data_IF_937139616618
#
_entry.id   IF_937139616618
#
_cell.length_a   1.000
_cell.length_b   1.000
_cell.length_c   1.000
_cell.angle_alpha   90.00
_cell.angle_beta   90.00
_cell.angle_gamma   90.00
#
_symmetry.space_group_name_H-M   'P 1'
#
loop_
_entity.id
_entity.type
_entity.pdbx_description
1 polymer ?
#
# COMPACT_ATOMS: atom_id res chain seq x y z
N UNK A 1 -20.27 -18.29 -22.41
CA UNK A 1 -18.49 -18.54 -22.10
C UNK A 1 -17.98 -17.66 -22.54
N UNK A 2 -17.57 -16.35 -22.22
CA UNK A 2 -16.27 -15.51 -22.93
C UNK A 2 -15.37 -15.85 -22.34
N UNK A 3 -14.47 -16.48 -23.86
CA UNK A 3 -12.93 -16.83 -23.28
C UNK A 3 -12.31 -15.63 -22.64
N UNK A 4 -11.90 -15.75 -21.13
CA UNK A 4 -11.07 -14.84 -20.79
C UNK A 4 -9.47 -14.99 -21.31
N UNK A 5 -9.18 -13.90 -22.36
CA UNK A 5 -8.03 -13.65 -22.70
C UNK A 5 -7.02 -14.05 -21.29
N UNK A 6 -6.07 -14.76 -21.00
CA UNK A 6 -4.96 -15.06 -20.34
C UNK A 6 -4.12 -13.24 -20.76
N UNK A 7 -4.04 -12.73 -19.96
CA UNK A 7 -3.37 -11.33 -19.62
C UNK A 7 -1.73 -11.47 -19.90
N UNK A 8 -1.69 -11.04 -21.00
CA UNK A 8 -0.37 -10.59 -21.58
C UNK A 8 0.80 -10.00 -20.59
N UNK A 9 2.20 -10.86 -20.63
CA UNK A 9 3.06 -10.56 -19.51
C UNK A 9 3.12 -8.50 -19.28
N UNK A 10 3.41 -7.60 -20.17
CA UNK A 10 3.48 -6.54 -20.40
C UNK A 10 2.10 -6.14 -19.63
N UNK A 11 1.15 -6.56 -19.92
CA UNK A 11 -0.44 -6.11 -19.13
C UNK A 11 -0.61 -6.79 -17.74
N UNK A 12 0.07 -7.86 -17.53
CA UNK A 12 -0.40 -8.03 -15.61
C UNK A 12 0.83 -7.12 -14.95
N UNK A 13 2.30 -7.00 -15.67
CA UNK A 13 3.30 -5.68 -14.95
C UNK A 13 2.39 -4.47 -14.64
N UNK A 14 1.90 -3.90 -15.95
CA UNK A 14 1.37 -2.86 -15.70
C UNK A 14 -0.18 -3.01 -14.86
N UNK A 15 -1.17 -3.74 -14.86
CA UNK A 15 -1.98 -4.00 -13.61
C UNK A 15 -0.94 -4.06 -12.32
N UNK A 16 -0.23 -4.81 -12.12
CA UNK A 16 0.09 -4.44 -10.94
C UNK A 16 0.82 -3.21 -10.10
N UNK A 17 1.96 -2.69 -11.24
CA UNK A 17 2.01 -1.24 -10.99
C UNK A 17 1.23 -0.54 -10.73
N UNK A 18 -0.32 -0.59 -11.39
CA UNK A 18 -1.74 0.47 -11.08
C UNK A 18 -2.35 0.06 -9.96
N UNK A 19 -2.05 -1.72 -9.29
CA UNK A 19 -2.45 -1.94 -8.37
C UNK A 19 -1.81 -1.27 -6.71
N UNK A 20 -0.60 -1.55 -7.37
CA UNK A 20 0.11 -0.70 -6.18
C UNK A 20 0.32 0.43 -6.10
N UNK A 21 -0.17 1.60 -7.34
CA UNK A 21 0.27 2.99 -7.36
C UNK A 21 -1.13 3.44 -7.11
N UNK A 22 -2.44 3.12 -7.26
CA UNK A 22 -3.37 3.65 -7.01
C UNK A 22 -4.28 2.93 -5.91
N UNK A 23 -4.04 1.75 -5.54
CA UNK A 23 -4.87 0.92 -4.62
C UNK A 23 -4.09 0.90 -3.32
N UNK A 24 -2.95 1.13 -3.42
CA UNK A 24 -1.93 1.08 -2.20
C UNK A 24 -2.05 2.38 -1.67
N UNK A 25 -1.93 3.36 -2.55
CA UNK A 25 -2.50 5.03 -2.01
C UNK A 25 -3.61 4.84 -1.78
N UNK A 26 -4.22 4.49 -1.75
CA UNK A 26 -5.87 4.31 -1.74
C UNK A 26 -6.24 3.91 -0.58
N UNK A 27 -5.94 2.34 -0.23
CA UNK A 27 -5.75 2.09 0.79
C UNK A 27 -5.01 2.36 2.30
N UNK A 28 -4.15 2.84 2.05
CA UNK A 28 -3.63 4.10 2.84
C UNK A 28 -3.86 5.28 3.42
N UNK A 29 -4.66 5.97 2.34
CA UNK A 29 -5.57 7.16 2.87
C UNK A 29 -6.73 6.62 3.84
N UNK A 30 -7.51 5.67 3.19
CA UNK A 30 -8.59 5.11 3.83
C UNK A 30 -8.32 4.50 5.00
N UNK A 31 -7.28 3.94 5.44
CA UNK A 31 -7.10 3.43 6.59
C UNK A 31 -6.60 4.70 7.79
N UNK A 32 -6.13 5.55 7.14
CA UNK A 32 -5.97 6.78 7.77
C UNK A 32 -7.07 7.29 8.53
N UNK A 33 -7.98 7.84 7.56
CA UNK A 33 -9.35 8.19 7.88
C UNK A 33 -10.29 7.29 8.51
N UNK A 34 -10.34 6.11 8.80
CA UNK A 34 -10.94 5.31 9.36
C UNK A 34 -10.12 5.06 10.60
N UNK A 35 -8.85 5.14 10.86
CA UNK A 35 -8.75 5.70 12.32
C UNK A 35 -9.08 6.72 12.65
N UNK A 36 -8.51 7.60 12.11
CA UNK A 36 -9.13 9.41 12.88
C UNK A 36 -10.18 9.21 13.12
N UNK A 37 -11.42 8.79 12.34
CA UNK A 37 -12.79 8.53 12.87
C UNK A 37 -12.69 7.76 13.72
N UNK A 38 -12.19 6.69 13.93
CA UNK A 38 -12.93 5.36 15.02
C UNK A 38 -11.89 5.87 16.12
N UNK A 39 -10.88 6.91 16.42
CA UNK A 39 -9.77 6.74 17.41
C UNK A 39 -10.84 7.29 18.32
N UNK A 40 -12.22 8.14 18.85
CA UNK A 40 -12.74 8.67 19.26
C UNK A 40 -13.54 7.86 20.20
N UNK A 41 -14.43 6.91 19.34
CA UNK A 41 -15.29 5.43 20.24
C UNK A 41 -14.33 5.01 20.71
N UNK A 42 -13.30 4.42 20.15
CA UNK A 42 -12.01 3.49 20.54
C UNK A 42 -10.96 4.33 21.69
N UNK A 43 -11.63 4.95 22.19
CA UNK A 43 -10.26 5.98 23.07
C UNK A 43 -9.02 5.81 22.69
N UNK A 44 -8.53 5.65 21.32
CA UNK A 44 -7.00 5.72 20.97
C UNK A 44 -6.43 7.46 20.97
N UNK A 45 -6.65 8.46 20.99
CA UNK A 45 -7.05 9.71 20.77
C UNK A 45 -5.35 9.66 21.11
N UNK A 46 -4.74 8.95 22.13
CA UNK A 46 -3.51 9.27 22.38
C UNK A 46 -2.12 8.51 21.51
N UNK A 47 -2.57 7.91 20.33
CA UNK A 47 -2.61 7.17 19.17
C UNK A 47 -1.87 8.45 18.25
N UNK A 48 -2.99 9.65 18.13
CA UNK A 48 -2.92 10.44 17.39
C UNK A 48 -1.90 11.62 17.37
N UNK A 49 -1.01 11.83 16.24
CA UNK A 49 -0.14 12.60 16.44
C UNK A 49 -0.61 14.34 16.64
N UNK A 50 -0.23 14.97 17.47
CA UNK A 50 -0.30 16.37 17.90
C UNK A 50 -0.15 17.07 16.42
N UNK A 51 -1.01 17.97 16.16
CA UNK A 51 -1.42 18.91 14.79
C UNK A 51 -2.22 18.28 13.72
N UNK A 52 -2.34 16.95 13.88
CA UNK A 52 -3.56 15.99 12.66
C UNK A 52 -4.72 17.04 12.10
N UNK A 53 -4.24 17.89 11.45
CA UNK A 53 -5.47 18.56 10.92
C UNK A 53 -7.38 17.77 10.77
N UNK A 54 -7.67 18.21 9.88
CA UNK A 54 -9.57 17.12 9.98
C UNK A 54 -8.73 16.18 9.03
N UNK A 55 -9.66 14.88 9.42
CA UNK A 55 -9.55 13.71 8.86
C UNK A 55 -9.28 13.77 7.39
N UNK A 56 -10.70 14.08 7.04
CA UNK A 56 -10.25 14.61 4.75
C UNK A 56 -9.24 14.99 4.39
N UNK A 57 -8.51 16.20 5.23
CA UNK A 57 -7.40 16.59 4.87
C UNK A 57 -6.13 15.40 4.86
N UNK A 58 -5.73 14.92 5.80
CA UNK A 58 -5.32 14.14 6.64
C UNK A 58 -5.03 12.62 5.49
N UNK A 59 -6.26 11.98 4.90
CA UNK A 59 -6.14 10.85 4.43
C UNK A 59 -5.82 11.43 2.85
N UNK A 60 -6.00 12.41 2.49
CA UNK A 60 -5.63 12.98 1.19
C UNK A 60 -3.84 13.51 1.43
N UNK A 61 -3.93 13.74 1.98
CA UNK A 61 -1.89 14.08 2.60
C UNK A 61 -1.56 12.77 2.93
N UNK A 62 -1.64 11.45 3.02
CA UNK A 62 -1.78 10.71 2.73
C UNK A 62 -1.35 9.56 1.65
N UNK A 63 -2.79 9.32 0.98
CA UNK A 63 -2.95 9.22 -0.21
C UNK A 63 -1.68 9.87 -0.53
N UNK A 64 -1.72 11.04 -1.05
CA UNK A 64 -0.60 11.63 -1.85
C UNK A 64 0.89 11.09 -1.93
N UNK A 65 1.26 11.12 -0.32
CA UNK A 65 2.57 10.65 0.23
C UNK A 65 3.02 9.26 0.11
N UNK A 66 1.62 8.72 0.31
CA UNK A 66 1.89 6.98 -0.06
C UNK A 66 2.47 6.82 -1.17
N UNK A 67 1.89 6.99 -2.42
CA UNK A 67 2.22 7.01 -3.57
C UNK A 67 3.99 6.46 -3.92
N UNK A 68 4.50 7.20 -3.57
CA UNK A 68 6.57 7.17 -3.54
C UNK A 68 6.70 6.06 -2.69
N UNK A 69 6.45 5.41 -1.49
CA UNK A 69 6.48 4.18 -1.26
C UNK A 69 5.89 2.94 -1.91
N UNK A 70 4.52 2.96 -2.31
CA UNK A 70 3.85 2.06 -2.78
C UNK A 70 4.94 2.24 -4.09
N UNK A 71 4.66 2.92 -5.31
CA UNK A 71 5.52 2.69 -6.24
C UNK A 71 7.22 1.85 -6.02
N UNK A 72 7.68 2.36 -4.95
CA UNK A 72 9.05 1.56 -4.71
C UNK A 72 8.54 -0.01 -4.60
N UNK A 73 7.48 -0.42 -3.49
CA UNK A 73 6.96 -1.58 -3.65
C UNK A 73 6.82 -2.26 -4.63
N UNK A 74 5.97 -1.28 -5.92
CA UNK A 74 5.92 -2.45 -7.62
C UNK A 74 7.05 -2.34 -8.31
N UNK A 75 7.83 -1.53 -8.22
CA UNK A 75 9.52 -2.12 -8.38
C UNK A 75 10.17 -3.07 -7.82
N UNK A 76 9.81 -3.17 -6.38
CA UNK A 76 10.29 -4.75 -6.10
C UNK A 76 9.62 -5.60 -6.91
N UNK A 77 8.46 -5.82 -6.68
CA UNK A 77 7.44 -6.56 -7.11
C UNK A 77 7.50 -7.22 -8.56
N UNK A 78 7.66 -6.18 -9.59
CA UNK A 78 8.10 -6.06 -11.06
C UNK A 78 8.69 -7.47 -11.72
N UNK A 79 10.12 -7.76 -11.11
CA UNK A 79 10.99 -9.06 -11.29
C UNK A 79 10.09 -10.25 -11.16
N UNK A 80 9.00 -10.66 -9.62
CA UNK A 80 8.60 -11.64 -9.27
C UNK A 80 7.00 -11.66 -10.08
N UNK A 81 6.73 -10.65 -10.95
CA UNK A 81 5.15 -11.13 -11.39
C UNK A 81 5.97 -11.06 -12.92
N UNK A 82 7.28 -10.35 -13.42
CA UNK A 82 7.69 -10.69 -14.61
C UNK A 82 7.78 -12.29 -14.65
N UNK A 83 8.55 -12.66 -14.15
CA UNK A 83 8.90 -14.15 -13.82
C UNK A 83 8.16 -15.47 -13.92
N UNK A 84 7.29 -15.17 -12.81
CA UNK A 84 6.63 -16.65 -12.34
C UNK A 84 5.47 -15.94 -12.10
N UNK A 85 4.51 -14.61 -12.76
CA UNK A 85 3.31 -14.09 -12.52
C UNK A 85 2.03 -14.48 -11.57
N UNK A 86 3.15 -14.99 -10.32
CA UNK A 86 2.33 -14.77 -8.95
C UNK A 86 3.73 -14.21 -8.17
N UNK A 87 3.30 -14.15 -6.83
CA UNK A 87 3.96 -13.53 -5.72
C UNK A 87 3.43 -13.79 -4.52
N UNK A 88 4.11 -14.28 -3.56
CA UNK A 88 3.82 -14.74 -1.95
C UNK A 88 3.06 -13.76 -1.43
N UNK A 89 1.98 -14.11 -0.52
CA UNK A 89 2.07 -12.83 0.67
C UNK A 89 2.58 -12.48 1.48
N UNK A 90 3.83 -13.07 1.54
CA UNK A 90 5.05 -12.65 2.58
C UNK A 90 5.98 -11.78 1.68
N UNK A 91 6.04 -12.20 0.43
CA UNK A 91 6.58 -10.91 -0.42
C UNK A 91 6.15 -9.72 -0.77
N UNK A 92 4.75 -9.86 -0.29
CA UNK A 92 3.53 -8.66 -0.63
C UNK A 92 4.13 -7.73 0.61
N UNK A 93 3.77 -8.20 1.63
CA UNK A 93 3.92 -7.81 2.90
C UNK A 93 5.46 -7.04 2.60
N UNK A 94 6.84 -8.01 2.80
CA UNK A 94 8.01 -7.55 2.39
C UNK A 94 8.23 -6.12 1.65
N UNK A 95 7.52 -6.28 0.61
CA UNK A 95 7.56 -5.41 -0.70
C UNK A 95 7.01 -4.20 -0.11
N UNK A 96 6.31 -4.09 0.45
CA UNK A 96 5.24 -2.76 1.72
C UNK A 96 5.94 -2.22 2.71
N UNK A 97 6.64 -3.05 3.42
CA UNK A 97 7.43 -2.68 4.42
C UNK A 97 8.63 -2.02 4.04
N UNK A 98 9.31 -2.68 2.61
CA UNK A 98 10.72 -2.25 2.14
C UNK A 98 10.40 -1.09 1.65
N UNK A 99 9.39 -0.71 0.96
CA UNK A 99 8.83 -0.30 -0.43
C UNK A 99 8.82 1.54 0.94
N UNK A 100 8.34 1.14 2.23
CA UNK A 100 8.27 2.01 3.25
C UNK A 100 9.59 2.64 3.58
N UNK A 101 10.15 1.69 3.64
CA UNK A 101 11.41 2.16 4.56
C UNK A 101 12.70 2.85 3.81
N UNK A 102 12.63 2.90 2.38
CA UNK A 102 13.26 3.27 1.10
C UNK A 102 12.60 4.52 1.24
N UNK A 103 11.52 4.76 1.09
CA UNK A 103 10.50 5.95 1.14
C UNK A 103 11.11 7.00 1.89
N UNK A 104 11.45 6.26 3.30
CA UNK A 104 11.83 7.19 4.53
C UNK A 104 12.91 7.26 4.83
N UNK A 105 13.55 6.44 3.85
CA UNK A 105 15.34 6.98 3.92
C UNK A 105 15.70 8.37 2.67
N UNK A 106 14.62 8.04 2.07
CA UNK A 106 14.42 9.36 0.17
C UNK A 106 14.34 10.39 1.03
N UNK A 107 13.41 10.40 1.82
CA UNK A 107 12.55 11.37 2.64
C UNK A 107 12.33 11.25 3.90
N UNK A 108 13.54 11.71 5.10
CA UNK A 108 13.34 11.96 5.98
C UNK A 108 12.04 12.20 6.88
N UNK A 109 11.55 11.28 7.61
CA UNK A 109 10.01 11.79 7.81
C UNK A 109 10.56 12.29 9.46
N UNK A 110 9.77 13.35 9.89
CA UNK A 110 9.80 13.71 11.44
C UNK A 110 10.33 12.96 12.23
N UNK A 111 11.13 13.12 13.42
CA UNK A 111 11.86 12.08 14.61
C UNK A 111 10.20 11.68 15.38
N UNK A 112 9.26 12.78 15.23
CA UNK A 112 8.39 12.04 15.84
C UNK A 112 7.03 11.48 15.30
N UNK A 113 7.15 10.91 14.51
CA UNK A 113 6.10 9.45 13.47
C UNK A 113 6.67 8.38 14.12
N UNK A 114 5.95 7.80 15.05
CA UNK A 114 6.41 6.17 14.77
C UNK A 114 6.53 5.36 13.87
N UNK A 115 7.82 5.06 13.32
CA UNK A 115 7.95 4.15 11.75
C UNK A 115 7.66 3.03 12.22
N UNK A 116 7.68 2.09 13.25
CA UNK A 116 7.28 1.05 13.62
C UNK A 116 5.88 0.60 12.76
N UNK A 117 4.87 1.34 13.45
CA UNK A 117 3.30 0.89 13.28
C UNK A 117 3.13 1.19 11.81
N UNK A 118 3.62 2.50 10.76
CA UNK A 118 3.71 2.86 9.81
C UNK A 118 4.32 2.00 8.39
N UNK A 119 5.53 1.64 9.27
CA UNK A 119 5.78 0.70 8.32
C UNK A 119 5.00 -1.00 8.37
N UNK A 120 4.15 -1.47 9.28
CA UNK A 120 3.15 -2.33 9.94
C UNK A 120 2.12 -2.21 8.56
N UNK A 121 1.27 -0.64 8.71
CA UNK A 121 0.36 -0.17 7.86
C UNK A 121 0.45 -0.92 6.55
N UNK A 122 1.88 -0.29 6.12
CA UNK A 122 2.03 -0.48 4.60
C UNK A 122 2.43 -1.72 4.26
N UNK A 123 2.65 -2.79 4.81
CA UNK A 123 2.67 -4.12 5.05
C UNK A 123 1.66 -4.63 4.79
N UNK A 124 0.49 -4.25 5.44
CA UNK A 124 -0.92 -4.43 5.54
C UNK A 124 -1.86 -4.16 4.79
N UNK A 125 -1.56 -2.88 3.86
CA UNK A 125 -2.01 -2.15 2.68
C UNK A 125 -1.31 -2.97 1.35
N UNK A 126 -0.10 -3.37 1.47
CA UNK A 126 0.52 -3.80 -0.26
C UNK A 126 -0.08 -5.23 0.43
N UNK A 127 -0.45 -6.47 1.08
CA UNK A 127 -1.27 -7.32 1.23
C UNK A 127 -2.62 -7.01 1.06
N UNK A 128 -3.47 -5.57 1.27
CA UNK A 128 -4.88 -5.61 0.96
C UNK A 128 -4.23 -5.76 -1.24
N UNK A 129 -3.55 -4.67 -1.45
CA UNK A 129 -3.32 -4.55 -3.03
C UNK A 129 -3.11 -6.23 -3.67
N UNK A 130 -2.47 -6.34 -2.98
CA UNK A 130 -1.95 -8.55 -3.42
C UNK A 130 -3.41 -8.85 -3.34
N UNK A 131 -4.46 -8.63 -2.00
CA UNK A 131 -5.83 -9.28 -2.34
C UNK A 131 -6.72 -8.96 -3.79
N UNK A 132 -6.71 -7.76 -4.00
CA UNK A 132 -7.03 -7.15 -4.69
C UNK A 132 -7.03 -7.62 -6.44
N UNK A 133 -4.91 -7.67 -6.65
CA UNK A 133 -5.13 -8.33 -7.89
C UNK A 133 -5.66 -9.89 -7.63
N UNK A 134 -5.33 -10.60 -6.56
CA UNK A 134 -5.60 -11.64 -6.74
C UNK A 134 -7.18 -12.33 -7.26
N UNK A 135 -7.96 -11.26 -6.50
CA UNK A 135 -9.56 -11.35 -6.38
C UNK A 135 -9.85 -10.81 -8.41
N UNK A 136 -9.11 -9.72 -8.70
CA UNK A 136 -9.53 -9.37 -10.40
C UNK A 136 -8.67 -10.72 -11.27
N UNK A 137 -8.58 -11.45 -10.91
CA UNK A 137 -8.17 -12.48 -11.61
C UNK A 137 -6.23 -12.57 -12.95
N UNK A 138 -5.84 -11.28 -11.67
CA UNK A 138 -4.19 -10.59 -12.43
C UNK A 138 -3.59 -11.24 -12.32
N UNK A 139 -3.31 -11.93 -10.94
CA UNK A 139 -2.43 -12.40 -10.37
C UNK A 139 -2.98 -13.75 -10.31
N UNK A 140 -1.72 -15.40 -10.08
CA UNK A 140 -2.85 -16.21 -9.83
C UNK A 140 -2.10 -16.71 -7.92
N UNK A 141 -3.00 -17.08 -7.71
CA UNK A 141 -3.12 -16.90 -5.39
C UNK A 141 -1.95 -18.13 -5.33
#
# INVERSE_FOLDING_TARGET
MTAQQDPSRGQRLLFTFLGCTLVGPFLAGFSVFAMLILARPLQLDGLIPVGVANPGHSALATFVWSAVPSALAAIGLAWPVWNHATFSWLSAAAAGAVGFMLASIAMPLPASLPLTPLALLAAFVALGVRAALVSGGIIRA
#
